data_IF_724860057227
#
_entry.id   IF_724860057227
#
_cell.length_a   1.000
_cell.length_b   1.000
_cell.length_c   1.000
_cell.angle_alpha   90.00
_cell.angle_beta   90.00
_cell.angle_gamma   90.00
#
_symmetry.space_group_name_H-M   'P 1'
#
loop_
_entity.id
_entity.type
_entity.pdbx_description
1 polymer ?
#
# COMPACT_ATOMS: atom_id res chain seq x y z
N UNK A 1 6.10 -25.49 15.65
CA UNK A 1 6.25 -26.39 14.37
C UNK A 1 6.25 -27.94 15.09
N UNK A 2 5.52 -28.25 16.15
CA UNK A 2 5.34 -29.74 16.66
C UNK A 2 3.72 -30.23 16.14
N UNK A 3 3.05 -29.41 15.95
CA UNK A 3 2.21 -29.81 15.32
C UNK A 3 1.30 -30.93 14.02
N UNK A 4 3.04 -31.73 13.73
CA UNK A 4 3.10 -32.41 12.53
C UNK A 4 4.20 -33.74 12.44
N UNK A 5 4.17 -34.74 12.54
CA UNK A 5 5.07 -35.85 13.09
C UNK A 5 6.67 -35.47 12.82
N UNK A 6 7.16 -35.76 13.40
CA UNK A 6 9.02 -35.66 13.40
C UNK A 6 9.20 -35.90 11.94
N UNK A 7 9.21 -37.19 11.26
CA UNK A 7 9.22 -37.22 9.73
C UNK A 7 8.83 -36.83 8.87
N UNK A 8 7.53 -35.79 9.34
CA UNK A 8 6.80 -34.83 8.66
C UNK A 8 7.47 -33.25 8.70
N UNK A 9 7.90 -32.52 9.28
CA UNK A 9 8.31 -31.68 10.12
C UNK A 9 9.08 -30.67 9.02
N UNK A 10 9.82 -31.47 8.28
CA UNK A 10 10.72 -31.11 6.51
C UNK A 10 9.75 -30.33 5.80
N UNK A 11 9.29 -31.27 5.26
CA UNK A 11 7.72 -30.83 4.24
C UNK A 11 6.90 -29.71 4.79
N UNK A 12 6.23 -29.92 5.95
CA UNK A 12 5.45 -29.12 6.79
C UNK A 12 6.20 -27.30 6.81
N UNK A 13 7.44 -27.67 7.00
CA UNK A 13 8.06 -26.39 7.08
C UNK A 13 8.39 -25.81 5.87
N UNK A 14 8.54 -26.31 5.14
CA UNK A 14 8.41 -26.61 3.53
C UNK A 14 7.30 -25.81 3.00
N UNK A 15 6.25 -26.29 2.88
CA UNK A 15 4.96 -25.82 3.05
C UNK A 15 4.62 -24.51 3.10
N UNK A 16 4.78 -24.25 4.50
CA UNK A 16 4.53 -23.17 5.26
C UNK A 16 5.44 -21.65 4.45
N UNK A 17 6.53 -22.14 4.50
CA UNK A 17 7.53 -20.98 3.99
C UNK A 17 7.21 -20.96 2.39
N UNK A 18 6.69 -21.89 1.50
CA UNK A 18 5.80 -21.30 0.15
C UNK A 18 4.10 -20.59 0.33
N UNK A 19 3.87 -21.34 1.48
CA UNK A 19 2.47 -20.03 1.49
C UNK A 19 2.75 -18.76 2.08
N UNK A 20 4.19 -18.33 3.06
CA UNK A 20 4.47 -17.10 3.45
C UNK A 20 4.70 -16.24 2.68
N UNK A 21 5.54 -16.67 1.44
CA UNK A 21 6.45 -16.07 0.44
C UNK A 21 5.23 -15.96 -0.46
N UNK A 22 4.42 -16.68 -0.89
CA UNK A 22 3.43 -16.94 -1.62
C UNK A 22 1.95 -15.31 -1.05
N UNK A 23 2.02 -15.54 0.02
CA UNK A 23 0.79 -14.50 0.51
C UNK A 23 1.47 -13.31 0.64
N UNK A 24 2.44 -13.08 1.28
CA UNK A 24 3.42 -11.73 1.14
C UNK A 24 3.39 -10.60 -0.09
N UNK A 25 3.94 -12.12 -1.15
CA UNK A 25 3.62 -11.10 -2.51
C UNK A 25 2.24 -11.06 -3.76
N UNK A 26 0.95 -12.09 -2.50
CA UNK A 26 0.04 -11.61 -2.92
C UNK A 26 -0.64 -10.40 -2.28
N UNK A 27 -0.01 -10.07 -1.00
CA UNK A 27 -0.53 -9.18 -0.16
C UNK A 27 -0.13 -7.73 -0.72
N UNK A 28 0.89 -7.98 -1.18
CA UNK A 28 1.51 -6.51 -1.66
C UNK A 28 0.39 -6.22 -2.88
N UNK A 29 0.77 -7.38 -3.83
CA UNK A 29 -0.19 -7.12 -4.85
C UNK A 29 -1.60 -6.35 -4.66
N UNK A 30 -2.24 -7.02 -3.59
CA UNK A 30 -3.70 -6.59 -3.09
C UNK A 30 -4.01 -5.00 -2.77
N UNK A 31 -2.68 -4.93 -1.63
CA UNK A 31 -2.35 -3.21 -1.48
C UNK A 31 -2.23 -2.38 -2.43
N UNK A 32 -1.64 -2.60 -3.30
CA UNK A 32 -1.08 -1.87 -4.37
C UNK A 32 -2.28 -1.24 -5.56
N UNK A 33 -3.17 -2.88 -5.58
CA UNK A 33 -4.21 -2.75 -6.74
C UNK A 33 -5.36 -1.96 -5.63
N UNK A 34 -5.74 -2.15 -4.66
CA UNK A 34 -6.79 -1.49 -4.15
C UNK A 34 -6.72 0.32 -3.86
N UNK A 35 -4.88 0.45 -3.75
CA UNK A 35 -4.49 1.86 -3.29
C UNK A 35 -5.01 2.69 -4.77
N UNK A 36 -4.35 1.86 -5.74
CA UNK A 36 -4.86 2.20 -7.25
C UNK A 36 -5.60 2.78 -7.16
N UNK A 37 -7.11 1.70 -7.46
CA UNK A 37 -8.42 1.68 -7.39
C UNK A 37 -8.73 2.71 -5.98
N UNK A 38 -8.84 3.47 -5.05
CA UNK A 38 -8.87 4.45 -4.12
C UNK A 38 -8.64 5.49 -5.00
N UNK A 39 -7.15 5.89 -5.28
CA UNK A 39 -6.93 6.88 -6.09
C UNK A 39 -7.40 7.37 -6.75
N UNK A 40 -7.86 6.05 -8.37
CA UNK A 40 -8.20 7.11 -9.36
C UNK A 40 -9.80 6.97 -9.28
N UNK A 41 -10.48 6.80 -8.54
CA UNK A 41 -11.95 7.67 -7.92
C UNK A 41 -11.74 8.70 -7.62
N UNK A 42 -10.89 9.07 -6.60
CA UNK A 42 -10.43 10.32 -5.73
C UNK A 42 -9.97 11.45 -5.85
N UNK A 43 -8.72 11.53 -6.59
CA UNK A 43 -7.48 12.20 -6.78
C UNK A 43 -8.00 12.91 -7.97
N UNK A 44 -8.69 12.31 -9.03
CA UNK A 44 -8.80 13.23 -10.07
C UNK A 44 -9.63 14.36 -9.78
N UNK A 45 -10.54 14.35 -9.31
CA UNK A 45 -11.36 15.31 -8.69
C UNK A 45 -10.79 16.51 -7.45
N UNK A 46 -9.96 16.05 -6.71
CA UNK A 46 -8.78 16.90 -5.80
C UNK A 46 -7.82 17.39 -6.52
N UNK A 47 -7.28 16.73 -8.13
CA UNK A 47 -6.40 17.91 -8.40
C UNK A 47 -7.25 18.94 -9.47
N UNK A 48 -8.41 18.64 -9.77
CA UNK A 48 -8.85 19.52 -10.87
C UNK A 48 -9.44 21.06 -9.84
N UNK A 49 -9.77 20.40 -9.03
CA UNK A 49 -10.47 21.33 -7.66
C UNK A 49 -9.38 22.29 -7.49
N UNK A 50 -8.31 21.81 -7.24
CA UNK A 50 -6.60 22.51 -6.35
C UNK A 50 -6.43 23.01 -7.42
N UNK A 51 -5.62 22.55 -8.47
CA UNK A 51 -5.37 22.93 -9.46
C UNK A 51 -6.50 24.73 -9.94
N UNK A 52 -7.38 24.54 -10.51
CA UNK A 52 -8.56 25.06 -10.59
C UNK A 52 -8.23 26.62 -9.21
N UNK A 53 -7.94 26.08 -8.01
CA UNK A 53 -8.05 27.29 -7.17
C UNK A 53 -6.89 28.24 -7.11
N UNK A 54 -5.51 27.43 -7.95
CA UNK A 54 -4.23 27.94 -8.39
C UNK A 54 -4.85 28.68 -9.88
N UNK A 55 -5.60 28.85 -10.33
CA UNK A 55 -5.55 29.62 -11.57
C UNK A 55 -5.25 29.24 -12.82
N UNK A 56 -5.13 27.75 -12.25
CA UNK A 56 -4.92 26.54 -13.53
C UNK A 56 -6.81 26.53 -14.71
N UNK A 57 -6.29 26.68 -15.70
CA UNK A 57 -7.38 26.46 -16.65
C UNK A 57 -7.88 24.84 -16.65
N UNK A 58 -9.48 24.70 -16.41
CA UNK A 58 -10.09 23.40 -16.10
C UNK A 58 -9.84 22.58 -17.16
N UNK A 59 -9.70 22.47 -18.29
CA UNK A 59 -9.27 22.18 -19.62
C UNK A 59 -7.95 20.99 -18.92
N UNK A 60 -6.70 21.96 -18.73
CA UNK A 60 -5.60 21.65 -18.34
C UNK A 60 -5.56 20.59 -17.30
N UNK A 61 -6.16 21.37 -15.99
CA UNK A 61 -6.55 20.51 -14.52
C UNK A 61 -6.77 19.53 -15.11
N UNK A 62 -7.83 18.91 -15.65
CA UNK A 62 -8.68 17.58 -16.08
C UNK A 62 -7.45 17.06 -16.51
N UNK A 63 -6.88 17.42 -17.65
CA UNK A 63 -5.85 16.13 -18.62
C UNK A 63 -4.80 15.75 -17.56
N UNK A 64 -4.57 16.61 -16.78
CA UNK A 64 -3.08 16.53 -15.51
C UNK A 64 -3.91 15.62 -14.66
N UNK A 65 -5.37 15.39 -14.11
CA UNK A 65 -6.08 15.03 -13.39
C UNK A 65 -5.80 13.26 -13.98
N UNK A 66 -6.15 12.96 -15.66
CA UNK A 66 -6.60 11.77 -15.90
C UNK A 66 -5.13 11.01 -15.95
N UNK A 67 -4.02 11.38 -15.60
CA UNK A 67 -2.92 10.39 -15.61
C UNK A 67 -2.94 9.74 -14.52
N UNK A 68 -2.18 8.32 -14.55
CA UNK A 68 -2.07 7.58 -13.34
C UNK A 68 -1.78 7.94 -12.02
N UNK A 69 -2.77 7.18 -11.59
CA UNK A 69 -2.18 8.34 -9.91
C UNK A 69 -0.77 7.33 -9.56
N UNK A 70 -0.40 6.32 -9.97
CA UNK A 70 0.85 5.52 -9.80
C UNK A 70 1.52 6.52 -9.70
N UNK A 71 2.04 7.47 -10.95
CA UNK A 71 2.96 7.90 -11.45
C UNK A 71 3.17 9.65 -10.69
N UNK A 72 1.89 9.68 -10.20
CA UNK A 72 1.89 10.89 -9.33
C UNK A 72 2.29 10.43 -8.01
N UNK A 73 2.51 9.46 -7.52
CA UNK A 73 2.29 8.82 -5.81
C UNK A 73 4.04 8.89 -5.96
N UNK A 74 4.73 7.92 -7.17
CA UNK A 74 6.16 7.65 -7.20
C UNK A 74 7.09 9.12 -7.14
N UNK A 75 6.70 10.19 -8.19
CA UNK A 75 6.51 11.45 -8.01
C UNK A 75 7.23 12.07 -6.77
N UNK A 76 5.76 11.93 -6.26
CA UNK A 76 5.66 12.25 -4.40
C UNK A 76 6.84 11.72 -3.62
N UNK A 77 7.00 10.57 -3.26
CA UNK A 77 7.69 9.41 -2.77
C UNK A 77 9.25 10.05 -3.01
N UNK A 78 9.71 10.36 -4.38
CA UNK A 78 11.08 10.69 -5.02
C UNK A 78 11.03 12.10 -4.64
N UNK A 79 10.49 13.26 -3.59
CA UNK A 79 10.59 14.58 -3.70
C UNK A 79 9.89 15.41 -4.78
N UNK A 80 10.10 15.16 -5.55
CA UNK A 80 9.81 15.69 -7.08
C UNK A 80 8.44 16.44 -7.16
N UNK A 81 8.59 17.16 -8.05
CA UNK A 81 7.07 17.71 -8.41
C UNK A 81 6.78 17.84 -9.30
N UNK A 82 6.13 16.73 -9.83
CA UNK A 82 5.36 16.67 -11.24
C UNK A 82 4.84 17.49 -12.36
N UNK A 83 3.87 18.46 -11.38
CA UNK A 83 3.26 19.49 -11.71
C UNK A 83 4.14 20.40 -12.64
N UNK A 84 5.37 21.08 -12.40
CA UNK A 84 6.40 21.76 -13.04
C UNK A 84 6.72 21.12 -14.75
N UNK A 85 6.53 19.87 -14.81
CA UNK A 85 6.80 19.04 -16.00
C UNK A 85 5.86 19.15 -16.93
N UNK A 86 4.27 18.89 -16.03
CA UNK A 86 3.23 18.48 -16.52
C UNK A 86 2.69 20.03 -17.19
N UNK A 87 3.23 21.20 -16.82
CA UNK A 87 1.97 22.14 -16.93
C UNK A 87 2.70 23.43 -18.04
N UNK A 88 4.35 22.91 -17.76
CA UNK A 88 4.94 23.74 -18.58
C UNK A 88 5.19 23.91 -20.38
N UNK A 89 4.78 22.56 -20.75
CA UNK A 89 4.33 22.43 -22.24
C UNK A 89 2.69 22.95 -22.35
N UNK A 90 2.27 23.27 -21.30
CA UNK A 90 0.50 23.72 -21.47
C UNK A 90 0.62 25.50 -21.55
N UNK A 91 1.78 25.97 -21.30
CA UNK A 91 1.43 27.47 -21.03
C UNK A 91 0.77 27.65 -19.87
N UNK A 92 0.40 27.12 -19.42
CA UNK A 92 -0.39 27.50 -18.07
C UNK A 92 0.44 28.29 -16.77
N UNK A 93 1.93 27.73 -16.77
CA UNK A 93 2.87 28.65 -16.01
C UNK A 93 2.96 29.99 -16.56
N UNK A 94 2.74 30.17 -17.52
CA UNK A 94 3.16 31.97 -17.99
C UNK A 94 1.89 32.59 -17.65
N UNK A 95 0.63 32.34 -17.56
CA UNK A 95 -0.24 32.78 -17.83
C UNK A 95 -0.55 33.15 -16.15
N UNK A 96 -0.27 32.83 -15.13
CA UNK A 96 -0.11 32.57 -13.59
C UNK A 96 0.94 33.45 -12.97
N UNK A 97 0.05 34.40 -12.03
CA UNK A 97 0.83 35.25 -11.14
C UNK A 97 2.34 35.14 -10.24
N UNK A 98 3.04 35.07 -10.05
CA UNK A 98 4.57 34.70 -9.40
C UNK A 98 4.63 34.11 -8.80
N UNK A 99 3.36 34.56 -7.06
CA UNK A 99 3.35 33.74 -6.07
C UNK A 99 2.32 32.59 -6.55
N UNK A 100 1.34 32.03 -7.41
CA UNK A 100 0.83 31.25 -7.72
C UNK A 100 1.40 30.05 -8.30
N UNK A 101 2.60 30.54 -9.33
CA UNK A 101 3.60 30.13 -9.65
C UNK A 101 4.42 29.39 -9.09
N UNK A 102 4.78 29.93 -8.13
CA UNK A 102 6.08 29.63 -6.99
C UNK A 102 5.27 28.58 -5.54
N UNK A 103 3.94 28.82 -5.79
CA UNK A 103 3.04 27.54 -4.94
C UNK A 103 3.15 26.61 -5.51
N UNK A 104 2.40 26.61 -6.84
CA UNK A 104 2.37 25.09 -7.94
C UNK A 104 3.47 24.23 -8.07
N UNK A 105 4.84 24.78 -8.45
CA UNK A 105 6.12 24.25 -8.20
C UNK A 105 6.99 23.93 -7.04
N UNK A 106 6.10 24.42 -5.85
CA UNK A 106 6.93 24.60 -4.39
C UNK A 106 6.92 22.49 -4.37
N UNK A 107 6.99 22.47 -3.17
CA UNK A 107 7.94 20.62 -3.15
C UNK A 107 6.07 20.24 -2.01
N UNK A 108 5.41 21.43 -1.43
CA UNK A 108 4.06 21.15 -0.72
C UNK A 108 2.86 21.27 -0.77
N UNK A 109 2.46 21.69 -1.48
CA UNK A 109 1.47 21.97 -2.33
C UNK A 109 0.82 20.54 -2.87
N UNK A 110 1.61 20.01 -3.88
CA UNK A 110 1.31 18.54 -4.58
C UNK A 110 0.97 17.61 -3.89
N UNK A 111 2.12 17.63 -2.43
CA UNK A 111 1.71 16.40 -1.65
C UNK A 111 0.71 16.86 -0.91
N UNK A 112 0.20 17.86 -0.63
CA UNK A 112 -1.31 17.96 0.36
C UNK A 112 -2.11 17.63 -0.64
N UNK A 113 -1.81 18.09 -2.13
CA UNK A 113 -3.51 18.07 -3.36
C UNK A 113 -3.47 16.47 -3.22
N UNK A 114 -2.58 15.76 -2.81
CA UNK A 114 -2.69 14.09 -3.05
C UNK A 114 -3.07 13.43 -1.54
N UNK A 115 -2.61 14.05 -0.26
CA UNK A 115 -2.47 13.45 0.66
C UNK A 115 -4.11 13.27 0.94
N UNK A 116 -5.20 13.71 0.54
CA UNK A 116 -6.52 13.13 1.17
C UNK A 116 -7.22 11.90 0.24
N UNK A 117 -6.55 12.09 -0.92
CA UNK A 117 -6.88 10.82 -1.40
C UNK A 117 -5.92 9.55 -0.69
N UNK A 118 -4.81 9.57 -1.11
CA UNK A 118 -4.31 8.58 -0.08
C UNK A 118 -4.68 8.18 1.27
N UNK A 119 -4.95 9.32 2.02
CA UNK A 119 -5.65 9.11 3.05
C UNK A 119 -6.73 8.10 3.28
N UNK A 120 -7.38 8.22 2.19
CA UNK A 120 -8.79 7.29 1.73
C UNK A 120 -8.16 5.34 1.49
N UNK A 121 -7.38 6.07 0.68
CA UNK A 121 -6.31 4.52 0.42
C UNK A 121 -6.01 3.89 1.11
N UNK A 122 -5.74 4.51 2.55
CA UNK A 122 -4.57 4.06 3.49
C UNK A 122 -5.75 3.24 4.23
N UNK A 123 -6.74 4.35 4.51
CA UNK A 123 -8.25 3.50 5.43
C UNK A 123 -8.83 2.80 4.87
N UNK A 124 -9.25 2.23 3.70
CA UNK A 124 -9.41 1.11 3.33
C UNK A 124 -8.49 -0.05 3.17
N UNK A 125 -7.32 -0.11 2.87
CA UNK A 125 -6.19 -1.32 2.81
C UNK A 125 -6.21 -1.41 4.49
N UNK A 126 -6.13 -0.21 5.54
CA UNK A 126 -5.99 -1.05 7.02
C UNK A 126 -7.25 -1.62 7.26
N UNK A 127 -8.08 -1.39 6.71
CA UNK A 127 -9.52 -1.80 7.01
C UNK A 127 -9.78 -3.13 6.29
N UNK A 128 -9.14 -3.76 5.83
CA UNK A 128 -9.13 -5.26 4.96
C UNK A 128 -8.21 -5.77 5.58
N UNK A 129 -7.04 -5.04 5.59
CA UNK A 129 -5.75 -5.53 6.86
C UNK A 129 -6.48 -6.13 8.21
N UNK A 130 -7.26 -4.88 9.12
CA UNK A 130 -7.92 -5.58 10.00
C UNK A 130 -8.92 -6.62 10.07
N UNK A 131 -9.26 -6.05 8.59
CA UNK A 131 -10.77 -7.67 8.58
C UNK A 131 -10.07 -9.07 8.80
N UNK A 132 -9.11 -9.46 7.72
CA UNK A 132 -8.30 -10.52 7.54
C UNK A 132 -7.50 -10.92 8.72
N UNK A 133 -6.85 -10.33 9.37
CA UNK A 133 -6.23 -10.32 10.94
C UNK A 133 -7.51 -10.53 11.81
N UNK A 134 -8.61 -10.35 11.89
CA UNK A 134 -9.54 -10.30 12.87
C UNK A 134 -9.57 -12.28 12.10
N UNK A 135 -10.19 -12.79 11.13
CA UNK A 135 -10.38 -13.54 10.39
C UNK A 135 -8.96 -14.57 11.26
N UNK A 136 -8.10 -14.22 10.63
CA UNK A 136 -6.90 -15.05 11.32
C UNK A 136 -6.69 -15.30 13.17
N UNK A 137 -7.00 -14.60 13.76
CA UNK A 137 -7.11 -14.18 15.08
C UNK A 137 -8.33 -15.56 15.47
N UNK A 138 -9.63 -15.36 14.39
CA UNK A 138 -10.38 -16.84 14.97
C UNK A 138 -9.72 -18.03 14.78
N UNK A 139 -9.60 -18.13 13.49
CA UNK A 139 -8.92 -19.32 13.20
C UNK A 139 -7.85 -19.71 13.86
N UNK A 140 -6.77 -18.87 14.74
CA UNK A 140 -5.99 -18.85 15.28
C UNK A 140 -6.97 -19.53 16.89
N UNK A 141 -7.67 -18.70 17.18
CA UNK A 141 -8.63 -19.06 18.51
C UNK A 141 -8.98 -20.59 18.54
N UNK A 142 -9.71 -20.61 17.60
CA UNK A 142 -10.44 -22.25 17.19
C UNK A 142 -9.36 -23.71 17.15
N UNK A 143 -8.18 -23.08 16.92
CA UNK A 143 -7.52 -24.08 16.35
C UNK A 143 -7.04 -24.77 17.75
N UNK A 144 -6.87 -24.60 19.23
CA UNK A 144 -7.00 -25.03 20.04
C UNK A 144 -5.11 -25.11 20.54
N UNK A 145 -5.15 -24.92 21.92
CA UNK A 145 -3.74 -24.62 22.33
C UNK A 145 -2.99 -26.57 22.60
N UNK A 146 -2.70 -27.14 21.45
CA UNK A 146 -2.07 -28.52 21.55
C UNK A 146 -0.53 -27.88 22.38
N UNK A 147 -0.65 -27.82 23.39
CA UNK A 147 0.96 -28.37 24.46
C UNK A 147 1.28 -29.94 23.96
N UNK A 148 2.06 -30.13 23.28
CA UNK A 148 2.82 -31.95 23.09
C UNK A 148 2.86 -32.03 25.07
N UNK A 149 2.34 -32.61 25.18
CA UNK A 149 3.00 -33.73 26.84
C UNK A 149 4.01 -34.69 26.61
N UNK A 150 5.03 -34.46 26.95
CA UNK A 150 5.57 -34.86 27.79
C UNK A 150 6.54 -36.10 27.24
N UNK A 151 7.23 -36.62 27.84
CA UNK A 151 8.83 -36.76 27.01
C UNK A 151 8.75 -38.61 26.89
N UNK A 152 9.94 -38.59 25.50
CA UNK A 152 10.14 -40.15 25.67
C UNK A 152 11.31 -40.18 26.03
N UNK A 153 11.74 -41.18 27.58
CA UNK A 153 12.34 -41.54 28.47
C UNK A 153 13.93 -41.78 27.77
N UNK A 154 14.92 -41.74 28.36
CA UNK A 154 16.68 -42.15 27.74
C UNK A 154 16.05 -44.05 27.70
N UNK A 155 17.12 -44.50 26.66
CA UNK A 155 17.06 -46.04 26.49
C UNK A 155 17.49 -46.46 28.04
N UNK A 156 16.89 -47.10 28.58
CA UNK A 156 17.75 -48.20 29.85
C UNK A 156 18.17 -49.46 29.06
N UNK A 157 19.33 -49.32 29.15
CA UNK A 157 20.57 -50.68 29.24
C UNK A 157 21.09 -50.65 30.29
N UNK A 158 21.19 -51.24 31.27
CA UNK A 158 22.08 -51.97 32.21
C UNK A 158 22.66 -53.04 31.39
N UNK A 159 24.07 -53.60 31.83
CA UNK A 159 24.65 -54.31 31.74
C UNK A 159 24.13 -55.90 31.59
N UNK A 160 24.92 -56.37 30.56
CA UNK A 160 26.16 -57.64 31.21
C UNK A 160 27.26 -57.87 30.18
#
# INVERSE_FOLDING_TARGET
MSSVPAAQRGVASGMRATFQNSGNLLSIGIFFSLMIVVLAKKLPAAMVAGLAKQGVPTNVAAHIAALPPVSSLFAAFLGTNPLQRLLAPTGALSQLSAVQRKTLTGTSFFPHLIAGAFHQGLVVVFALATTLSLFGAVASFLRGSRRESEPSSPPSTEGV
#
